data_IF_110090785360
#
_entry.id   IF_110090785360
#
_cell.length_a   1.000
_cell.length_b   1.000
_cell.length_c   1.000
_cell.angle_alpha   90.00
_cell.angle_beta   90.00
_cell.angle_gamma   90.00
#
_symmetry.space_group_name_H-M   'P 1'
#
loop_
_entity.id
_entity.type
_entity.pdbx_description
1 polymer ?
#
# COMPACT_ATOMS: atom_id res chain seq x y z
N UNK A 1 70.89 -34.08 -28.92
CA UNK A 1 70.22 -33.91 -27.95
C UNK A 1 68.90 -32.38 -28.01
N UNK A 2 67.79 -32.45 -27.80
CA UNK A 2 67.06 -31.68 -28.13
C UNK A 2 66.05 -31.27 -27.03
N UNK A 3 66.30 -29.58 -26.56
CA UNK A 3 65.54 -29.38 -25.73
C UNK A 3 64.71 -28.86 -25.58
N UNK A 4 63.67 -29.02 -24.75
CA UNK A 4 61.88 -29.06 -24.36
C UNK A 4 61.83 -27.63 -24.29
N UNK A 5 60.89 -26.98 -24.72
CA UNK A 5 60.31 -25.78 -24.64
C UNK A 5 58.82 -25.81 -23.17
N UNK A 6 59.30 -25.40 -22.44
CA UNK A 6 58.13 -24.76 -21.30
C UNK A 6 56.31 -24.53 -21.68
N UNK A 7 55.71 -25.39 -21.41
CA UNK A 7 54.20 -24.58 -21.40
C UNK A 7 53.92 -23.58 -20.74
N UNK A 8 54.07 -22.08 -20.76
CA UNK A 8 53.50 -21.09 -20.13
C UNK A 8 51.75 -21.43 -19.68
N UNK A 9 51.26 -22.06 -18.35
CA UNK A 9 49.55 -21.96 -18.37
C UNK A 9 49.32 -20.76 -18.09
N UNK A 10 48.60 -19.93 -19.14
CA UNK A 10 47.55 -18.67 -18.73
C UNK A 10 46.60 -19.00 -17.79
N UNK A 11 46.59 -18.70 -16.95
CA UNK A 11 45.54 -18.38 -15.38
C UNK A 11 44.21 -17.39 -16.26
N UNK A 12 43.48 -18.16 -16.37
CA UNK A 12 42.08 -17.18 -16.92
C UNK A 12 41.16 -16.64 -15.62
N UNK A 13 41.66 -15.59 -15.13
CA UNK A 13 40.91 -14.64 -13.84
C UNK A 13 39.94 -14.72 -14.28
N UNK A 14 38.53 -15.06 -14.61
CA UNK A 14 36.79 -15.06 -14.74
C UNK A 14 36.42 -14.19 -13.54
N UNK A 15 36.37 -12.97 -14.30
CA UNK A 15 35.92 -11.61 -13.20
C UNK A 15 34.47 -11.84 -13.22
N UNK A 16 33.84 -12.75 -12.45
CA UNK A 16 32.40 -12.54 -12.00
C UNK A 16 31.99 -11.70 -11.90
N UNK A 17 30.88 -10.75 -12.81
CA UNK A 17 29.96 -9.19 -12.42
C UNK A 17 28.84 -9.93 -11.63
N UNK A 18 28.96 -9.38 -10.53
CA UNK A 18 28.14 -9.70 -9.65
C UNK A 18 27.08 -8.19 -10.15
N UNK A 19 26.10 -8.88 -10.44
CA UNK A 19 24.94 -8.08 -10.72
C UNK A 19 23.98 -8.11 -9.32
N UNK A 20 24.19 -7.00 -8.91
CA UNK A 20 23.52 -6.59 -7.21
C UNK A 20 22.10 -6.11 -8.09
N UNK A 21 21.32 -6.85 -8.43
CA UNK A 21 19.77 -6.10 -8.44
C UNK A 21 19.26 -5.15 -7.40
N UNK A 22 19.36 -4.24 -7.32
CA UNK A 22 18.24 -3.35 -6.80
C UNK A 22 17.06 -3.90 -6.59
N UNK A 23 16.53 -4.76 -5.61
CA UNK A 23 14.90 -4.78 -5.43
C UNK A 23 14.89 -3.07 -4.86
N UNK A 24 14.21 -2.07 -6.08
CA UNK A 24 13.75 -1.15 -5.08
C UNK A 24 12.48 -1.37 -4.86
N UNK A 25 11.94 -2.16 -3.96
CA UNK A 25 10.91 -2.46 -3.59
C UNK A 25 10.61 -1.65 -2.55
N UNK A 26 9.43 -1.04 -2.59
CA UNK A 26 8.66 0.09 -1.33
C UNK A 26 9.26 -0.66 -0.09
N UNK A 27 9.79 -0.48 1.05
CA UNK A 27 9.62 -1.19 2.12
C UNK A 27 8.16 -1.20 2.85
N UNK A 28 7.27 -0.21 2.00
CA UNK A 28 5.87 0.01 2.98
C UNK A 28 5.34 -1.33 2.21
N UNK A 29 4.29 -1.89 2.92
CA UNK A 29 3.03 -2.40 2.28
C UNK A 29 2.06 -2.73 3.47
N UNK A 30 0.96 -3.62 2.95
CA UNK A 30 0.06 -4.73 3.80
C UNK A 30 -0.06 -5.38 2.97
N UNK A 31 -1.07 -6.69 3.66
CA UNK A 31 -1.42 -8.00 3.50
C UNK A 31 -2.53 -7.98 3.98
N UNK A 32 -3.75 -7.99 2.96
CA UNK A 32 -4.72 -8.24 3.75
C UNK A 32 -5.60 -9.65 2.72
N UNK A 33 -6.57 -10.15 3.02
CA UNK A 33 -7.07 -11.15 2.48
C UNK A 33 -6.57 -12.18 1.43
N UNK A 34 -5.08 -12.09 1.62
CA UNK A 34 -4.14 -12.78 1.14
C UNK A 34 -3.53 -12.45 0.11
N UNK A 35 -3.58 -11.00 0.05
CA UNK A 35 -3.11 -10.03 -1.33
C UNK A 35 -2.31 -9.46 -0.42
N UNK A 36 -1.07 -8.90 -1.36
CA UNK A 36 0.16 -7.76 -0.66
C UNK A 36 0.12 -6.30 -1.53
N UNK A 37 -0.06 -5.41 -0.96
CA UNK A 37 -0.52 -3.47 -1.40
C UNK A 37 1.18 -3.32 -1.39
N UNK A 38 1.27 -2.50 -2.10
CA UNK A 38 2.40 -1.44 -2.17
C UNK A 38 1.68 -0.04 -1.44
N UNK A 39 1.89 0.51 -0.44
CA UNK A 39 1.61 1.36 0.39
C UNK A 39 2.19 3.06 0.64
N UNK A 40 1.35 4.16 0.25
CA UNK A 40 1.75 5.24 0.41
C UNK A 40 1.06 5.47 2.01
N UNK A 41 2.37 5.93 3.24
CA UNK A 41 1.82 6.47 4.30
C UNK A 41 0.90 7.95 4.45
N UNK A 42 0.19 8.00 5.56
CA UNK A 42 -0.59 9.43 5.56
C UNK A 42 -0.81 9.14 6.85
N UNK A 43 0.10 9.29 8.32
CA UNK A 43 0.31 9.88 9.44
C UNK A 43 0.25 10.91 10.12
N UNK A 44 -0.14 12.08 9.26
CA UNK A 44 0.11 13.19 9.75
C UNK A 44 -1.26 14.19 9.11
N UNK A 45 -1.81 14.98 10.10
CA UNK A 45 -3.08 16.12 8.97
C UNK A 45 -3.03 16.49 7.92
N UNK A 46 -2.09 16.95 7.80
CA UNK A 46 -2.06 17.17 6.12
C UNK A 46 -1.99 16.10 5.00
N UNK A 47 -1.34 14.78 5.71
CA UNK A 47 -0.89 14.12 4.26
C UNK A 47 -2.25 13.29 4.30
N UNK A 48 -3.18 13.26 5.74
CA UNK A 48 -4.48 12.79 5.61
C UNK A 48 -5.44 13.70 5.21
N UNK A 49 -5.17 15.06 4.91
CA UNK A 49 -6.25 15.58 4.36
C UNK A 49 -6.22 15.53 2.93
N UNK A 50 -4.89 15.66 2.46
CA UNK A 50 -4.29 15.21 0.96
C UNK A 50 -4.86 14.20 0.50
N UNK A 51 -4.79 12.80 1.13
CA UNK A 51 -4.73 11.06 0.67
C UNK A 51 -4.46 11.23 -1.24
N UNK A 52 -5.41 10.76 -1.09
CA UNK A 52 -5.50 10.16 -3.27
C UNK A 52 -5.65 11.65 -3.87
N UNK A 53 -6.41 12.45 -3.33
CA UNK A 53 -6.60 13.47 -4.28
C UNK A 53 -5.89 14.17 -5.40
N UNK A 54 -6.56 14.80 -6.81
CA UNK A 54 -5.52 14.89 -8.00
C UNK A 54 -5.15 13.64 -8.76
N UNK A 55 -5.37 12.60 -8.18
CA UNK A 55 -4.35 11.23 -8.69
C UNK A 55 -5.80 10.77 -10.00
N UNK A 56 -4.73 10.50 -11.13
CA UNK A 56 -5.43 10.23 -12.54
C UNK A 56 -5.42 8.52 -12.28
N UNK A 57 -4.51 7.61 -11.73
CA UNK A 57 -4.55 6.41 -11.47
C UNK A 57 -3.81 6.31 -10.19
N UNK A 58 -3.87 4.74 -9.75
CA UNK A 58 -3.24 4.20 -9.16
C UNK A 58 -2.83 2.49 -9.13
N UNK A 59 -2.09 1.93 -9.61
CA UNK A 59 -1.39 0.66 -9.63
C UNK A 59 -2.23 -0.27 -9.23
N UNK A 60 -2.51 -1.32 -10.15
CA UNK A 60 -3.58 -2.20 -9.18
C UNK A 60 -3.03 -3.08 -7.73
N UNK A 61 -1.85 -3.07 -7.39
CA UNK A 61 -0.98 -3.88 -6.23
C UNK A 61 -1.10 -2.62 -5.56
N UNK A 62 -1.48 -1.37 -5.52
CA UNK A 62 -1.26 -0.03 -4.64
C UNK A 62 -2.64 0.39 -3.74
N UNK A 63 -2.05 1.13 -2.68
CA UNK A 63 -2.91 1.87 -1.64
C UNK A 63 -2.10 2.85 -0.85
N UNK A 64 -2.85 3.90 -0.64
CA UNK A 64 -2.55 4.86 0.83
C UNK A 64 -3.31 4.00 2.34
N UNK A 65 -2.24 4.03 3.28
CA UNK A 65 -2.88 3.45 4.35
C UNK A 65 -2.31 4.97 5.21
N UNK A 66 -3.91 4.96 6.69
CA UNK A 66 -3.94 6.12 6.92
C UNK A 66 -3.82 5.70 8.38
N UNK A 67 -2.98 6.67 9.24
CA UNK A 67 -2.92 6.26 10.40
C UNK A 67 -3.45 7.27 11.27
N UNK A 68 -4.40 7.05 12.14
CA UNK A 68 -4.89 7.97 13.08
C UNK A 68 -4.14 7.87 14.76
N UNK A 69 -4.02 8.42 15.76
CA UNK A 69 -3.41 8.59 16.41
C UNK A 69 -4.01 7.40 17.55
N UNK A 70 -5.20 7.89 17.61
CA UNK A 70 -6.35 6.44 18.54
C UNK A 70 -7.58 6.05 17.45
N UNK A 71 -8.34 4.89 18.03
CA UNK A 71 -9.71 4.87 17.53
C UNK A 71 -10.14 5.64 17.40
N UNK A 72 -11.56 5.87 16.61
CA UNK A 72 -12.28 7.06 16.95
C UNK A 72 -13.11 6.73 15.67
N UNK A 73 -14.63 7.53 15.70
CA UNK A 73 -15.34 7.55 14.70
C UNK A 73 -14.60 8.13 13.03
N UNK A 74 -14.54 7.45 12.30
CA UNK A 74 -14.11 8.31 11.31
C UNK A 74 -15.08 8.47 10.23
N UNK A 75 -14.50 9.48 9.18
CA UNK A 75 -15.38 9.34 8.22
C UNK A 75 -14.24 10.33 6.71
N UNK A 76 -14.02 9.69 5.81
CA UNK A 76 -13.37 9.95 4.36
C UNK A 76 -14.78 10.21 3.47
N UNK A 77 -13.93 11.16 2.54
CA UNK A 77 -14.83 11.70 1.39
C UNK A 77 -13.69 11.54 0.28
N UNK A 78 -14.24 12.01 -1.16
CA UNK A 78 -13.92 11.57 -2.28
C UNK A 78 -13.56 12.89 -2.77
N UNK A 79 -13.18 14.16 -2.25
CA UNK A 79 -13.10 15.48 -2.63
C UNK A 79 -11.69 15.46 -3.57
N UNK A 80 -11.75 15.99 -4.69
CA UNK A 80 -10.82 15.62 -5.61
C UNK A 80 -10.15 14.84 -5.99
N UNK A 81 -10.42 13.81 -5.72
CA UNK A 81 -9.87 12.16 -5.98
C UNK A 81 -10.92 11.90 -7.33
N UNK A 82 -10.04 11.68 -8.22
CA UNK A 82 -10.76 11.00 -9.60
C UNK A 82 -10.56 9.68 -9.95
N UNK A 83 -10.30 8.46 -9.06
CA UNK A 83 -10.28 7.62 -9.16
C UNK A 83 -11.58 6.85 -8.20
N UNK A 84 -12.09 6.32 -8.63
CA UNK A 84 -12.83 5.13 -8.01
C UNK A 84 -12.01 4.06 -6.61
N UNK A 85 -12.95 4.25 -5.51
CA UNK A 85 -12.05 3.72 -4.35
C UNK A 85 -12.86 2.59 -3.16
N UNK A 86 -12.58 1.38 -2.98
CA UNK A 86 -12.93 0.95 -1.77
C UNK A 86 -11.90 1.94 -0.33
N UNK A 87 -12.60 2.18 0.19
CA UNK A 87 -12.67 2.42 1.12
C UNK A 87 -12.82 1.50 3.03
N UNK A 88 -11.44 1.25 3.54
CA UNK A 88 -11.74 -0.20 4.73
C UNK A 88 -11.31 0.86 5.79
N UNK A 89 -11.73 0.06 6.82
CA UNK A 89 -11.52 1.20 8.45
C UNK A 89 -11.20 -0.05 9.16
N UNK A 90 -10.27 0.08 10.17
CA UNK A 90 -9.41 -1.12 10.44
C UNK A 90 -9.84 -0.49 12.21
N UNK A 91 -10.08 -1.35 13.33
CA UNK A 91 -10.04 -0.38 15.02
C UNK A 91 -8.25 -0.78 15.05
N UNK A 92 -8.42 -1.06 16.78
CA UNK A 92 -7.02 -0.93 16.99
C UNK A 92 -5.97 -1.68 16.88
N UNK A 93 -7.03 -3.11 16.92
CA UNK A 93 -6.54 -4.70 16.77
C UNK A 93 -6.05 -4.75 15.24
N UNK A 94 -6.52 -4.05 14.36
CA UNK A 94 -6.25 -3.71 12.35
C UNK A 94 -7.39 -5.36 12.12
N UNK A 95 -8.36 -5.18 12.72
CA UNK A 95 -9.41 -5.77 12.21
C UNK A 95 -10.61 -5.05 11.26
N UNK A 96 -10.86 -5.43 10.25
CA UNK A 96 -11.72 -4.34 9.40
C UNK A 96 -13.34 -4.52 10.20
N UNK A 97 -13.29 -3.06 10.59
CA UNK A 97 -14.83 -3.22 11.25
C UNK A 97 -15.69 -2.09 10.63
N UNK A 98 -15.58 -1.39 9.65
CA UNK A 98 -16.55 -1.40 8.25
C UNK A 98 -15.70 -1.25 7.11
N UNK A 99 -16.27 -0.81 6.19
CA UNK A 99 -16.24 -0.56 4.85
C UNK A 99 -16.99 -0.22 3.72
N UNK A 100 -16.78 0.54 2.98
CA UNK A 100 -17.06 1.39 1.88
C UNK A 100 -16.76 0.85 0.14
N UNK A 101 -17.56 0.34 -0.47
CA UNK A 101 -17.13 -0.32 -1.64
C UNK A 101 -17.43 0.61 -2.40
N UNK A 102 -16.97 0.61 -4.12
CA UNK A 102 -17.28 1.21 -5.09
C UNK A 102 -17.18 2.39 -5.17
N UNK A 103 -16.82 3.28 -4.13
CA UNK A 103 -16.98 4.23 -3.79
C UNK A 103 -16.51 5.68 -4.88
N UNK A 104 -17.80 6.39 -5.35
CA UNK A 104 -17.45 7.07 -7.11
C UNK A 104 -16.45 8.43 -6.70
N UNK A 105 -15.40 9.00 -7.94
CA UNK A 105 -15.06 9.75 -7.86
C UNK A 105 -16.06 10.80 -7.54
N UNK A 106 -14.84 12.16 -6.84
CA UNK A 106 -15.63 13.50 -6.67
C UNK A 106 -15.47 14.70 -7.43
N UNK A 107 -15.48 15.81 -7.77
CA UNK A 107 -15.06 16.91 -8.30
C UNK A 107 -15.81 17.50 -7.87
N UNK A 108 -16.98 17.96 -6.80
CA UNK A 108 -17.58 19.05 -6.47
C UNK A 108 -16.97 19.69 -5.57
N UNK A 109 -15.72 19.52 -5.18
CA UNK A 109 -15.18 20.59 -3.77
C UNK A 109 -15.42 20.05 -2.46
N UNK A 110 -16.17 20.91 -1.70
CA UNK A 110 -16.62 20.38 -0.32
C UNK A 110 -18.16 20.20 -0.93
N UNK A 111 -19.14 19.75 -1.39
CA UNK A 111 -20.20 19.59 -1.74
C UNK A 111 -19.50 17.61 -2.23
N UNK A 112 -18.62 17.50 -2.31
CA UNK A 112 -18.61 16.02 -2.09
C UNK A 112 -19.38 15.19 -0.68
N UNK A 113 -19.80 14.10 -1.09
CA UNK A 113 -20.58 13.27 0.18
C UNK A 113 -19.25 12.35 1.20
N UNK A 114 -19.85 12.51 2.25
CA UNK A 114 -18.94 12.18 3.28
C UNK A 114 -19.33 9.93 3.27
N UNK A 115 -18.55 9.40 3.65
CA UNK A 115 -18.12 7.90 3.88
C UNK A 115 -17.83 7.75 5.29
N UNK A 116 -18.64 7.52 6.35
CA UNK A 116 -18.49 7.46 7.66
C UNK A 116 -18.26 6.14 8.25
N UNK A 117 -17.03 5.78 8.59
CA UNK A 117 -16.84 4.33 8.93
C UNK A 117 -18.27 4.16 10.00
N UNK A 118 -18.99 2.77 10.20
CA UNK A 118 -20.11 2.36 10.97
C UNK A 118 -19.34 2.22 12.68
N UNK A 119 -18.56 2.04 13.00
CA UNK A 119 -17.40 1.81 13.95
C UNK A 119 -16.17 2.40 13.82
N UNK A 120 -15.91 2.70 15.35
CA UNK A 120 -14.60 3.52 15.84
C UNK A 120 -13.47 2.62 14.66
N UNK A 121 -12.46 3.59 14.46
CA UNK A 121 -11.15 3.02 13.54
C UNK A 121 -10.25 3.56 13.60
N UNK A 122 -9.08 3.64 13.64
CA UNK A 122 -7.70 3.59 13.58
C UNK A 122 -6.89 3.70 12.31
N UNK A 123 -7.00 2.56 11.56
CA UNK A 123 -6.34 2.50 10.41
C UNK A 123 -7.63 2.41 9.23
N UNK A 124 -7.00 3.28 8.32
CA UNK A 124 -7.77 3.43 7.00
C UNK A 124 -7.28 3.21 5.68
N UNK A 125 -7.73 2.30 4.90
CA UNK A 125 -6.51 1.64 3.83
C UNK A 125 -8.04 1.91 2.68
N UNK A 126 -7.32 2.68 1.48
CA UNK A 126 -7.66 3.21 0.45
C UNK A 126 -6.89 2.12 -0.40
N UNK A 127 -8.16 1.50 -1.79
CA UNK A 127 -7.79 0.78 -2.56
C UNK A 127 -8.48 1.10 -3.75
N UNK A 128 -7.60 0.63 -5.23
CA UNK A 128 -8.78 0.80 -5.98
C UNK A 128 -10.32 -0.14 -6.20
N UNK A 129 -11.68 0.87 -6.52
CA UNK A 129 -12.49 -0.15 -6.03
C UNK A 129 -12.69 -1.50 -6.76
N UNK A 130 -13.43 -2.44 -5.59
CA UNK A 130 -13.74 -3.78 -6.62
C UNK A 130 -12.76 -4.64 -6.29
N UNK A 131 -11.56 -3.97 -5.42
CA UNK A 131 -10.42 -4.59 -4.42
C UNK A 131 -10.62 -5.73 -3.45
N UNK A 132 -11.89 -4.83 -2.66
CA UNK A 132 -12.59 -5.62 -1.12
C UNK A 132 -13.72 -6.90 -2.11
N UNK A 133 -14.29 -6.44 -3.14
CA UNK A 133 -15.14 -7.28 -3.66
C UNK A 133 -14.22 -8.62 -3.68
N UNK A 134 -13.11 -8.38 -4.90
CA UNK A 134 -12.04 -9.26 -5.33
C UNK A 134 -11.56 -10.66 -4.24
N UNK A 135 -11.17 -9.73 -3.23
CA UNK A 135 -10.86 -10.49 -1.89
C UNK A 135 -11.67 -11.39 -1.43
N UNK A 136 -13.23 -10.88 -1.06
CA UNK A 136 -14.22 -11.58 -0.60
C UNK A 136 -13.95 -11.06 0.98
N UNK A 137 -13.99 -9.75 1.45
CA UNK A 137 -13.44 -8.97 2.46
C UNK A 137 -15.03 -9.14 3.43
N UNK A 138 -14.44 -9.39 4.67
CA UNK A 138 -15.60 -9.45 5.59
C UNK A 138 -15.20 -8.64 6.92
N UNK A 139 -15.83 -8.43 7.74
CA UNK A 139 -16.01 -7.24 9.16
C UNK A 139 -14.77 -8.63 9.94
N UNK A 140 -14.09 -8.47 10.40
CA UNK A 140 -13.11 -9.22 11.00
C UNK A 140 -11.89 -10.04 10.48
N UNK A 141 -11.68 -9.16 8.87
CA UNK A 141 -10.75 -9.63 8.04
C UNK A 141 -8.97 -8.59 8.87
N UNK A 142 -7.98 -9.19 9.01
CA UNK A 142 -7.20 -8.98 9.34
C UNK A 142 -5.95 -8.10 8.96
N UNK A 143 -5.88 -6.93 9.17
CA UNK A 143 -5.03 -5.94 7.93
C UNK A 143 -3.13 -6.55 8.41
N UNK A 144 -2.61 -6.93 7.86
CA UNK A 144 -1.26 -7.21 8.20
C UNK A 144 0.06 -5.89 7.80
N UNK A 145 0.74 -4.69 8.46
CA UNK A 145 1.15 -3.99 7.79
C UNK A 145 2.87 -4.98 7.59
N UNK A 146 3.65 -4.23 7.40
CA UNK A 146 5.10 -4.74 7.07
C UNK A 146 5.73 -4.07 8.27
N UNK A 147 6.56 -4.78 8.62
CA UNK A 147 7.44 -4.56 9.67
C UNK A 147 8.37 -2.79 10.21
N UNK A 148 8.46 -2.31 8.73
CA UNK A 148 8.65 -0.93 8.24
C UNK A 148 7.64 0.13 8.48
N UNK A 149 6.55 -0.23 8.62
CA UNK A 149 4.89 0.93 8.66
C UNK A 149 4.84 1.13 10.60
N UNK A 150 5.11 2.24 10.57
CA UNK A 150 4.91 2.09 12.48
C UNK A 150 3.46 2.21 13.04
N UNK A 151 2.94 1.32 13.45
CA UNK A 151 2.03 1.01 13.57
C UNK A 151 2.14 0.61 15.24
N UNK A 152 2.07 2.01 16.26
CA UNK A 152 2.04 2.00 17.66
C UNK A 152 0.64 0.76 18.67
#
# INVERSE_FOLDING_TARGET
MPAFPSAIRGMIVGCGLLLAGCASGSDLWVEIGGARYAVEIADDDAERARGLMFRDDMPANHGMLFIHEREQPLAYWMKNTKIPLDILYFDDERLLVSQQRDVPPCTLGNGCPSYPSESPARYVLELNAGEAARLGLEDGAELHPAPAIPVP
#
